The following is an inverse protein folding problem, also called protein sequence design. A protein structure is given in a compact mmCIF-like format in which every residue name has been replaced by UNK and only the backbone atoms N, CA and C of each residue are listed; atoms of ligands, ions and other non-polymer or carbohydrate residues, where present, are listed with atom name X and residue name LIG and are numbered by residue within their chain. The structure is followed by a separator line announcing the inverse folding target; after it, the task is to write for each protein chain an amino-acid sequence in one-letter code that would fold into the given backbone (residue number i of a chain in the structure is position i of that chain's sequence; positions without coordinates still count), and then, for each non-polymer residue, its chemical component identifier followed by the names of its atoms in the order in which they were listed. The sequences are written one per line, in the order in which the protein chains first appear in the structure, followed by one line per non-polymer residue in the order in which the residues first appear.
data_IF_655899887407
#
_entry.id   IF_655899887407
#
_cell.length_a   1.000
_cell.length_b   1.000
_cell.length_c   1.000
_cell.angle_alpha   90.00
_cell.angle_beta   90.00
_cell.angle_gamma   90.00
#
_symmetry.space_group_name_H-M   'P 1'
#
loop_
_entity.id
_entity.type
_entity.pdbx_description
1 polymer ?
#
# COMPACT_ATOMS: atom_id res chain seq x y z
N UNK A 1 -28.78 40.53 -44.31
CA UNK A 1 -28.23 39.26 -44.75
C UNK A 1 -27.04 38.94 -44.02
N UNK A 2 -26.52 38.43 -43.49
CA UNK A 2 -24.79 37.47 -42.83
C UNK A 2 -25.23 37.14 -41.93
N UNK A 3 -25.87 35.55 -41.30
CA UNK A 3 -25.62 34.81 -40.10
C UNK A 3 -23.75 34.55 -40.28
N UNK A 4 -23.30 34.85 -38.77
CA UNK A 4 -22.41 34.29 -38.36
C UNK A 4 -22.48 33.21 -37.74
N UNK A 5 -21.39 32.20 -37.42
CA UNK A 5 -21.65 30.96 -37.28
C UNK A 5 -21.17 30.48 -35.76
N UNK A 6 -21.99 29.90 -35.15
CA UNK A 6 -21.83 30.19 -33.93
C UNK A 6 -20.79 29.19 -33.52
N UNK A 7 -19.97 29.79 -32.40
CA UNK A 7 -18.24 29.13 -31.98
C UNK A 7 -19.29 27.98 -30.74
N UNK A 8 -19.01 27.29 -31.33
CA UNK A 8 -19.03 25.94 -30.24
C UNK A 8 -17.86 25.93 -29.11
N UNK A 9 -18.64 26.00 -28.29
CA UNK A 9 -17.57 26.46 -26.90
C UNK A 9 -17.47 25.05 -26.83
N UNK A 10 -16.01 24.92 -27.04
CA UNK A 10 -15.19 23.30 -26.29
C UNK A 10 -15.43 22.94 -25.09
N UNK A 11 -15.73 22.11 -24.70
CA UNK A 11 -16.01 21.14 -23.49
C UNK A 11 -14.88 20.92 -23.06
N UNK A 12 -14.20 21.81 -21.85
CA UNK A 12 -12.80 21.85 -21.70
C UNK A 12 -12.53 20.45 -20.80
N UNK A 13 -11.91 19.53 -20.85
CA UNK A 13 -11.73 17.62 -20.80
C UNK A 13 -11.25 18.22 -19.00
N UNK A 14 -12.04 17.66 -18.63
CA UNK A 14 -11.61 17.26 -16.85
C UNK A 14 -10.30 16.73 -17.20
N UNK A 15 -9.23 16.99 -16.34
CA UNK A 15 -7.88 16.64 -16.02
C UNK A 15 -7.90 15.35 -15.79
N UNK A 16 -7.99 14.30 -16.47
CA UNK A 16 -8.20 13.07 -15.90
C UNK A 16 -6.76 12.86 -15.23
N UNK A 17 -6.90 12.91 -13.87
CA UNK A 17 -6.20 12.59 -12.75
C UNK A 17 -5.05 11.51 -13.10
N UNK A 18 -3.95 11.48 -13.45
CA UNK A 18 -3.27 10.73 -13.85
C UNK A 18 -2.36 9.93 -12.84
N UNK A 19 -3.05 8.26 -13.21
CA UNK A 19 -2.34 6.98 -12.42
C UNK A 19 -0.79 7.21 -11.96
N UNK A 20 0.12 6.55 -11.30
CA UNK A 20 1.41 6.60 -11.43
C UNK A 20 1.67 6.32 -12.36
N UNK A 21 3.04 6.74 -13.38
CA UNK A 21 3.58 5.63 -14.11
C UNK A 21 4.27 4.52 -13.77
N UNK A 22 5.15 4.36 -12.39
CA UNK A 22 6.00 3.24 -12.64
C UNK A 22 5.86 2.71 -10.84
N UNK A 23 5.71 2.01 -10.43
CA UNK A 23 5.12 1.47 -9.52
C UNK A 23 5.43 0.35 -8.68
N UNK A 24 5.96 0.14 -7.97
CA UNK A 24 6.41 -0.96 -6.66
C UNK A 24 5.25 -1.26 -5.83
N UNK A 25 4.57 -2.44 -6.17
CA UNK A 25 3.73 -3.12 -5.24
C UNK A 25 4.40 -4.21 -4.30
N UNK A 26 4.43 -3.68 -2.48
CA UNK A 26 4.89 -5.02 -1.87
C UNK A 26 3.61 -5.24 -1.28
N UNK A 27 4.00 -7.32 -0.97
CA UNK A 27 2.56 -7.57 -0.72
C UNK A 27 1.73 -7.94 -1.98
N UNK A 28 2.14 -7.98 -2.89
CA UNK A 28 1.43 -8.15 -4.34
C UNK A 28 0.78 -9.52 -4.56
N UNK A 29 1.22 -10.61 -3.55
CA UNK A 29 0.50 -11.99 -3.45
C UNK A 29 -0.83 -11.91 -2.44
N UNK A 30 -0.78 -11.08 -1.60
CA UNK A 30 -2.06 -10.73 -0.60
C UNK A 30 -3.17 -10.13 -2.00
N UNK A 31 -4.27 -9.90 -0.68
CA UNK A 31 -5.72 -9.41 -1.49
C UNK A 31 -5.13 -8.17 -2.00
N UNK A 32 -5.15 -7.26 -0.82
CA UNK A 32 -4.95 -5.57 -1.42
C UNK A 32 -4.31 -5.37 -1.99
N UNK A 33 -2.72 -5.96 -2.17
CA UNK A 33 -1.45 -5.81 -2.79
C UNK A 33 -2.02 -6.33 -4.46
N UNK A 34 -2.39 -7.48 -4.22
CA UNK A 34 -3.05 -8.16 -5.65
C UNK A 34 -3.88 -7.09 -6.36
N UNK A 35 -5.43 -6.69 -5.84
CA UNK A 35 -6.33 -5.75 -6.34
C UNK A 35 -5.53 -4.49 -6.74
N UNK A 36 -4.63 -3.77 -6.16
CA UNK A 36 -3.89 -2.50 -6.65
C UNK A 36 -3.05 -2.90 -7.56
N UNK A 37 -2.37 -4.18 -7.70
CA UNK A 37 -1.64 -3.99 -8.91
C UNK A 37 -2.47 -4.68 -10.01
N UNK A 38 -3.16 -5.17 -10.22
CA UNK A 38 -4.24 -5.25 -11.44
C UNK A 38 -4.83 -4.22 -11.61
N UNK A 39 -5.34 -3.44 -10.76
CA UNK A 39 -6.21 -2.19 -10.76
C UNK A 39 -5.29 -1.01 -11.62
N UNK A 40 -3.73 -0.81 -11.23
CA UNK A 40 -3.03 -0.21 -11.76
C UNK A 40 -2.23 -0.27 -13.15
N UNK A 41 -1.93 -1.83 -13.17
CA UNK A 41 -1.82 -2.22 -14.81
C UNK A 41 -2.93 -1.95 -15.48
N UNK A 42 -4.04 -2.20 -15.28
CA UNK A 42 -5.41 -1.71 -16.32
C UNK A 42 -5.08 -0.25 -16.75
N UNK A 43 -4.84 0.91 -15.39
CA UNK A 43 -4.71 1.98 -16.12
C UNK A 43 -3.26 2.40 -16.37
N UNK A 44 -2.69 1.63 -17.22
CA UNK A 44 -1.71 1.76 -18.06
C UNK A 44 -0.28 1.68 -17.12
N UNK A 45 -0.19 1.72 -15.60
CA UNK A 45 1.09 1.44 -14.66
C UNK A 45 2.16 0.69 -15.55
N UNK A 46 3.44 0.86 -15.61
CA UNK A 46 4.54 -0.69 -15.23
C UNK A 46 4.51 -0.87 -14.02
N UNK A 47 3.80 -1.74 -13.28
CA UNK A 47 4.61 -2.27 -12.45
C UNK A 47 5.16 -3.39 -11.97
N UNK A 48 5.86 -3.24 -10.93
CA UNK A 48 7.10 -4.29 -10.17
C UNK A 48 5.99 -4.71 -8.70
N UNK A 49 6.61 -6.08 -8.84
CA UNK A 49 5.55 -6.77 -7.67
C UNK A 49 6.80 -7.36 -6.59
N UNK A 50 6.32 -7.26 -5.58
CA UNK A 50 7.10 -7.98 -4.35
C UNK A 50 6.36 -8.74 -3.79
N UNK A 51 6.79 -10.00 -2.75
CA UNK A 51 5.89 -10.89 -1.79
C UNK A 51 7.02 -11.96 -1.47
N UNK A 52 6.43 -12.58 -0.42
CA UNK A 52 6.87 -13.70 0.53
C UNK A 52 6.49 -14.90 -0.66
N UNK A 53 5.90 -15.45 -1.23
CA UNK A 53 5.84 -16.34 -1.90
C UNK A 53 6.52 -16.06 -3.65
N UNK A 54 7.33 -17.18 -3.35
CA UNK A 54 8.06 -16.82 -5.17
C UNK A 54 6.78 -17.47 -6.16
N UNK A 55 6.15 -18.61 -5.83
CA UNK A 55 5.69 -19.10 -7.20
C UNK A 55 4.29 -18.30 -6.99
N UNK A 56 3.63 -18.11 -6.10
CA UNK A 56 2.66 -17.37 -6.36
C UNK A 56 2.56 -15.78 -6.76
N UNK A 57 3.78 -14.82 -6.51
CA UNK A 57 4.06 -14.13 -7.42
C UNK A 57 4.55 -14.07 -8.84
N UNK A 58 5.33 -15.02 -9.14
CA UNK A 58 5.42 -15.34 -10.98
C UNK A 58 4.25 -15.25 -11.20
N UNK A 59 3.22 -16.22 -10.65
CA UNK A 59 1.60 -16.46 -11.39
C UNK A 59 1.32 -15.29 -11.44
N UNK A 60 1.05 -14.04 -10.45
CA UNK A 60 0.80 -12.87 -10.57
C UNK A 60 1.06 -11.98 -11.45
N UNK A 61 2.76 -11.85 -11.55
CA UNK A 61 3.87 -11.82 -12.16
C UNK A 61 2.93 -11.63 -13.88
N UNK A 62 3.34 -13.50 -14.76
CA UNK A 62 2.55 -13.52 -15.41
C UNK A 62 1.64 -13.17 -16.04
N UNK A 63 0.36 -13.08 -15.19
CA UNK A 63 -0.84 -12.55 -14.98
C UNK A 63 -1.01 -10.93 -15.58
N UNK A 64 -0.19 -10.42 -15.49
CA UNK A 64 -0.23 -8.98 -15.52
C UNK A 64 0.75 -9.13 -16.96
N UNK A 65 1.66 -9.93 -17.63
CA UNK A 65 2.36 -9.27 -18.32
C UNK A 65 3.56 -9.68 -18.31
N UNK A 66 4.03 -10.49 -17.93
CA UNK A 66 5.40 -11.06 -17.04
C UNK A 66 5.84 -9.54 -16.58
N UNK A 67 5.43 -9.21 -15.68
CA UNK A 67 5.97 -7.98 -15.13
C UNK A 67 7.18 -8.51 -14.07
N UNK A 68 8.57 -7.28 -14.07
CA UNK A 68 9.25 -7.70 -12.93
C UNK A 68 8.68 -7.90 -11.51
N UNK A 69 9.45 -9.18 -11.00
CA UNK A 69 9.26 -9.61 -9.49
C UNK A 69 9.79 -9.90 -8.67
N UNK A 70 10.20 -10.03 -7.23
CA UNK A 70 11.09 -10.67 -6.56
C UNK A 70 10.64 -10.88 -4.99
N UNK A 71 11.06 -11.73 -4.79
CA UNK A 71 10.50 -12.08 -3.45
C UNK A 71 11.33 -11.65 -2.58
N UNK A 72 10.99 -11.36 -1.04
CA UNK A 72 11.76 -10.58 0.05
C UNK A 72 10.92 -11.52 1.23
N UNK A 73 11.86 -11.20 2.45
CA UNK A 73 11.62 -11.72 3.78
C UNK A 73 11.38 -10.48 4.71
N UNK A 74 10.47 -10.37 5.25
CA UNK A 74 10.26 -9.14 6.23
C UNK A 74 10.89 -9.31 6.93
N UNK A 75 12.04 -10.33 7.46
CA UNK A 75 12.72 -10.48 8.74
C UNK A 75 14.38 -9.66 8.14
N UNK A 76 14.19 -9.84 6.67
CA UNK A 76 15.45 -9.34 5.88
C UNK A 76 15.39 -7.72 5.48
N UNK A 77 15.81 -6.80 7.00
CA UNK A 77 15.22 -5.34 6.77
C UNK A 77 16.25 -4.97 5.53
N UNK A 78 17.65 -4.90 5.23
CA UNK A 78 18.01 -4.54 4.60
C UNK A 78 17.59 -5.49 3.09
N UNK A 79 16.93 -6.77 2.85
CA UNK A 79 16.17 -6.97 1.44
C UNK A 79 15.10 -5.96 1.51
N UNK A 80 14.32 -5.99 2.23
CA UNK A 80 13.12 -4.48 2.70
C UNK A 80 13.33 -3.50 1.73
N UNK A 81 14.51 -3.33 2.31
CA UNK A 81 15.01 -1.71 2.04
C UNK A 81 15.55 -1.53 0.39
N UNK A 82 16.14 -2.86 -0.11
CA UNK A 82 16.65 -2.81 -1.63
C UNK A 82 15.71 -3.32 -2.76
N UNK A 83 14.21 -3.50 -2.08
CA UNK A 83 13.03 -3.54 -2.25
C UNK A 83 12.96 -2.86 -3.88
N UNK A 84 12.85 -0.89 -2.89
CA UNK A 84 12.71 0.02 -3.80
C UNK A 84 13.32 0.34 -5.14
N UNK A 85 14.95 0.11 -4.93
CA UNK A 85 16.27 0.45 -5.44
C UNK A 85 16.36 -0.95 -6.56
N UNK A 86 15.94 -1.67 -6.33
CA UNK A 86 15.68 -2.75 -7.77
C UNK A 86 14.15 -2.72 -8.01
N UNK A 87 12.58 -2.51 -8.01
CA UNK A 87 12.14 -1.93 -8.96
C UNK A 87 12.63 -0.42 -10.03
N UNK A 88 13.15 0.45 -9.04
CA UNK A 88 13.79 2.00 -9.97
C UNK A 88 14.13 1.31 -11.03
N UNK A 89 15.34 0.24 -10.93
CA UNK A 89 16.42 0.05 -11.79
C UNK A 89 15.40 -0.76 -13.06
N UNK A 90 14.40 -1.97 -12.80
CA UNK A 90 13.88 -2.24 -13.38
C UNK A 90 12.57 -1.79 -14.53
N UNK A 91 12.40 -0.74 -13.55
CA UNK A 91 11.21 -0.16 -14.85
C UNK A 91 11.77 1.41 -15.21
N UNK A 92 12.94 1.31 -15.25
CA UNK A 92 14.01 2.42 -15.07
C UNK A 92 13.45 3.96 -14.56
N UNK A 93 12.53 3.97 -13.68
CA UNK A 93 12.75 5.32 -12.81
C UNK A 93 10.92 4.41 -11.35
N UNK A 94 10.77 5.38 -10.11
CA UNK A 94 10.13 4.70 -9.82
C UNK A 94 9.37 6.46 -8.76
N UNK A 95 7.54 6.40 -9.48
CA UNK A 95 6.89 7.12 -8.95
C UNK A 95 5.89 7.01 -8.07
N UNK A 96 5.43 5.73 -7.57
CA UNK A 96 4.70 5.46 -6.78
C UNK A 96 5.08 4.32 -5.92
N UNK A 97 5.32 3.69 -4.33
CA UNK A 97 5.13 2.28 -3.66
C UNK A 97 3.89 2.71 -3.29
N UNK A 98 3.59 0.85 -3.26
CA UNK A 98 2.17 0.51 -2.32
C UNK A 98 3.13 -0.41 -1.46
N UNK A 99 2.84 -0.39 0.07
CA UNK A 99 2.86 -1.69 0.67
C UNK A 99 1.92 -1.80 1.31
N UNK A 100 1.65 -3.26 0.87
CA UNK A 100 0.54 -3.80 1.98
C UNK A 100 0.55 -5.25 1.52
N UNK A 101 1.54 -4.69 3.18
CA UNK A 101 2.34 -6.54 4.31
C UNK A 101 1.36 -6.80 5.10
N UNK A 102 1.16 -7.74 5.42
CA UNK A 102 0.46 -7.25 7.43
C UNK A 102 0.47 -8.95 7.55
N UNK A 103 -0.06 -9.29 8.72
CA UNK A 103 -0.38 -10.54 9.14
C UNK A 103 -1.38 -10.19 10.58
N UNK A 104 -2.34 -10.80 10.52
CA UNK A 104 -3.23 -10.78 12.00
C UNK A 104 -2.86 -11.50 13.08
N UNK A 105 -2.88 -10.95 14.29
CA UNK A 105 -2.72 -11.90 16.03
C UNK A 105 -4.08 -10.98 16.39
N UNK A 106 -4.21 -12.32 17.06
CA UNK A 106 -5.45 -12.29 18.34
C UNK A 106 -4.96 -12.64 19.61
N UNK A 107 -5.28 -12.23 21.02
CA UNK A 107 -5.43 -12.78 22.08
C UNK A 107 -5.46 -11.57 22.91
N UNK A 108 -5.84 -12.03 24.22
CA UNK A 108 -5.19 -11.21 25.54
C UNK A 108 -4.11 -10.97 25.62
N UNK A 109 -3.42 -9.71 26.06
CA UNK A 109 -2.13 -9.33 26.13
C UNK A 109 -1.28 -10.40 26.83
N UNK A 110 -1.82 -11.06 28.30
CA UNK A 110 -0.93 -11.79 29.16
C UNK A 110 -1.26 -13.75 28.42
N UNK A 111 -1.67 -13.68 27.09
CA UNK A 111 -2.00 -14.91 26.33
C UNK A 111 -0.66 -14.76 24.92
N UNK A 112 -0.37 -13.51 24.47
CA UNK A 112 0.30 -13.68 23.03
C UNK A 112 1.65 -14.18 23.91
N UNK A 113 2.45 -14.67 23.31
CA UNK A 113 3.82 -15.12 23.14
C UNK A 113 4.65 -14.64 22.92
N UNK A 114 5.84 -14.20 23.21
CA UNK A 114 6.88 -12.56 22.74
C UNK A 114 6.91 -12.61 21.32
N UNK A 115 7.66 -13.99 21.00
CA UNK A 115 7.91 -14.57 19.65
C UNK A 115 6.78 -14.21 18.32
N UNK A 116 5.29 -14.09 18.68
CA UNK A 116 3.89 -13.61 18.33
C UNK A 116 4.38 -11.86 17.95
N UNK A 117 4.39 -11.66 18.96
CA UNK A 117 4.50 -10.32 19.74
C UNK A 117 5.47 -9.74 18.87
N UNK A 118 6.92 -10.41 18.38
CA UNK A 118 8.24 -9.88 17.45
C UNK A 118 7.59 -10.27 15.98
N UNK A 119 7.22 -11.20 15.78
CA UNK A 119 6.53 -11.64 14.63
C UNK A 119 5.58 -10.24 13.82
N UNK A 120 4.68 -9.57 15.19
CA UNK A 120 3.58 -8.78 14.40
C UNK A 120 4.35 -7.55 14.23
N UNK A 121 5.22 -7.05 14.88
CA UNK A 121 6.35 -5.79 15.00
C UNK A 121 6.77 -5.89 13.88
N UNK A 122 7.66 -6.93 13.30
CA UNK A 122 8.74 -6.78 12.37
C UNK A 122 7.84 -6.74 10.94
N UNK A 123 6.65 -7.53 11.08
CA UNK A 123 5.96 -8.06 9.99
C UNK A 123 4.86 -6.79 8.99
N UNK A 124 4.35 -5.49 10.68
CA UNK A 124 3.22 -5.38 10.36
C UNK A 124 4.02 -3.75 10.60
N UNK A 125 5.18 -3.40 11.00
CA UNK A 125 5.66 -2.01 11.45
C UNK A 125 7.43 -2.10 10.53
N UNK A 126 8.37 -2.96 11.44
CA UNK A 126 10.07 -2.82 10.95
C UNK A 126 9.99 -3.35 9.25
N UNK A 127 9.41 -4.53 8.91
CA UNK A 127 9.59 -4.16 7.52
C UNK A 127 8.80 -3.46 6.13
N UNK A 128 7.42 -2.66 6.60
CA UNK A 128 6.96 -1.75 5.95
C UNK A 128 7.87 -0.17 5.95
N UNK A 129 8.53 -0.20 7.05
CA UNK A 129 9.41 1.28 7.27
C UNK A 129 10.50 1.08 6.55
N UNK A 130 11.34 -0.34 6.90
CA UNK A 130 12.18 -0.81 5.86
C UNK A 130 11.87 -0.55 3.88
N UNK A 131 10.92 -0.95 4.09
CA UNK A 131 10.56 -0.63 2.62
C UNK A 131 10.70 0.94 2.21
N UNK A 132 9.49 1.64 2.92
CA UNK A 132 9.67 2.98 2.87
C UNK A 132 11.11 3.68 3.20
N UNK A 133 11.62 3.39 4.08
CA UNK A 133 13.13 4.06 3.61
C UNK A 133 14.11 4.15 2.43
N UNK A 134 13.74 2.69 2.03
CA UNK A 134 14.61 2.25 0.70
C UNK A 134 14.01 3.38 -1.06
N UNK A 135 12.56 3.49 -0.09
CA UNK A 135 11.99 4.26 -1.12
C UNK A 135 12.14 5.76 -1.35
N UNK A 136 12.37 6.25 -0.70
CA UNK A 136 12.39 8.00 -0.34
C UNK A 136 13.24 8.87 -0.83
N UNK A 137 14.66 8.11 -1.25
CA UNK A 137 15.99 8.72 -1.90
C UNK A 137 15.77 8.89 -3.11
N UNK A 138 14.38 7.91 -3.70
CA UNK A 138 14.82 7.73 -5.57
C UNK A 138 13.41 8.40 -5.80
N UNK A 139 11.96 9.19 -4.83
CA UNK A 139 11.08 9.65 -5.35
C UNK A 139 11.47 10.97 -5.50
N UNK A 140 10.83 11.11 -6.59
CA UNK A 140 10.83 12.99 -7.01
C UNK A 140 9.70 13.82 -6.77
N UNK A 141 9.56 15.14 -6.68
CA UNK A 141 8.36 15.64 -6.57
C UNK A 141 7.21 15.32 -7.38
N UNK A 142 6.26 14.96 -6.42
CA UNK A 142 5.14 14.31 -6.77
C UNK A 142 5.15 12.81 -6.73
N UNK A 143 6.48 12.47 -6.18
CA UNK A 143 6.11 10.95 -6.04
C UNK A 143 5.51 10.40 -5.14
N UNK A 144 4.68 9.33 -4.50
CA UNK A 144 3.87 8.95 -3.96
C UNK A 144 4.46 7.50 -2.96
N UNK A 145 4.25 7.77 -1.62
CA UNK A 145 3.81 5.98 -0.62
C UNK A 145 2.66 6.22 -0.05
N UNK A 146 2.23 4.69 -0.57
CA UNK A 146 0.97 4.81 0.41
C UNK A 146 1.32 3.31 0.99
N UNK A 147 1.02 2.97 2.24
CA UNK A 147 1.36 2.15 3.28
C UNK A 147 -0.08 1.65 3.84
N UNK A 148 -0.27 0.69 3.87
CA UNK A 148 -1.68 0.05 4.65
C UNK A 148 -1.57 -0.09 6.16
N UNK A 149 -2.21 0.38 6.55
CA UNK A 149 -2.41 0.21 8.73
C UNK A 149 -3.52 -0.23 8.56
N UNK A 150 -4.54 0.38 8.09
CA UNK A 150 -5.78 -0.15 8.51
C UNK A 150 -6.43 0.42 9.55
N UNK A 151 -8.03 0.42 10.06
CA UNK A 151 -8.69 1.00 10.78
C UNK A 151 -8.67 0.63 12.20
N UNK A 152 -7.64 0.21 12.52
CA UNK A 152 -7.56 -1.04 13.60
C UNK A 152 -6.44 0.14 14.36
N UNK A 153 -6.08 1.50 14.30
CA UNK A 153 -5.08 2.39 14.71
C UNK A 153 -5.91 3.49 15.25
N UNK A 154 -6.89 3.74 14.87
CA UNK A 154 -8.44 4.61 15.09
C UNK A 154 -9.47 3.93 16.00
N UNK A 155 -9.88 2.41 16.20
CA UNK A 155 -10.42 1.96 17.01
C UNK A 155 -9.79 0.59 17.39
N UNK A 156 -8.81 0.04 18.15
CA UNK A 156 -8.62 -1.02 18.48
C UNK A 156 -9.24 -1.84 19.53
N UNK A 157 -9.51 -3.09 18.85
CA UNK A 157 -10.61 -3.72 19.95
C UNK A 157 -10.03 -4.49 20.90
N UNK A 158 -10.41 -5.02 21.77
CA UNK A 158 -10.48 -6.51 22.55
C UNK A 158 -9.79 -7.60 21.98
N UNK A 159 -8.34 -7.77 22.41
CA UNK A 159 -7.66 -9.10 21.76
C UNK A 159 -7.29 -9.04 20.78
N UNK A 160 -6.71 -7.20 20.62
CA UNK A 160 -5.61 -6.98 19.34
C UNK A 160 -4.50 -5.96 19.97
N UNK A 161 -3.75 -6.23 20.77
CA UNK A 161 -3.27 -5.62 21.46
C UNK A 161 -1.89 -5.38 20.71
N UNK A 162 -1.15 -6.42 20.59
CA UNK A 162 0.20 -6.47 19.84
C UNK A 162 0.39 -6.00 18.29
N UNK A 163 -1.02 -6.49 17.63
CA UNK A 163 -1.08 -6.40 16.35
C UNK A 163 -1.76 -4.63 15.94
N UNK A 164 -2.45 -3.84 17.00
CA UNK A 164 -3.18 -2.66 17.21
C UNK A 164 -1.87 -2.34 17.59
N UNK A 165 -0.87 -2.15 18.50
CA UNK A 165 0.24 -1.56 18.58
C UNK A 165 1.64 -1.39 17.17
N UNK A 166 1.39 -3.10 16.87
CA UNK A 166 2.44 -2.52 15.21
C UNK A 166 1.94 -1.63 14.15
N UNK A 167 0.81 -1.87 14.35
CA UNK A 167 0.23 -0.93 13.10
C UNK A 167 -0.23 0.74 13.83
N UNK A 168 -0.20 1.00 14.97
CA UNK A 168 0.03 2.26 15.58
C UNK A 168 1.66 2.58 15.36
N UNK A 169 2.54 2.22 15.78
CA UNK A 169 3.85 2.52 15.49
C UNK A 169 4.10 2.87 14.17
N UNK A 170 3.72 2.14 13.38
CA UNK A 170 3.69 2.35 11.97
C UNK A 170 2.99 3.52 11.46
N UNK A 171 1.78 3.53 11.69
CA UNK A 171 0.78 4.90 11.90
C UNK A 171 1.67 6.27 11.95
N UNK A 172 2.50 6.54 12.97
CA UNK A 172 2.77 7.36 13.94
C UNK A 172 3.98 7.70 13.27
N UNK A 173 4.81 7.03 12.92
CA UNK A 173 6.26 6.52 12.07
C UNK A 173 5.64 7.57 10.82
N UNK A 174 4.76 7.22 9.81
CA UNK A 174 4.63 7.44 8.37
C UNK A 174 3.83 9.07 8.61
N UNK A 175 2.88 9.51 9.81
CA UNK A 175 2.90 10.40 9.97
C UNK A 175 4.53 11.78 10.16
N UNK A 176 5.29 11.41 11.08
CA UNK A 176 6.26 11.81 10.91
C UNK A 176 7.16 12.44 9.31
N UNK A 177 7.62 10.80 9.33
CA UNK A 177 8.30 11.23 7.81
C UNK A 177 7.27 12.06 6.47
N UNK A 178 5.97 11.58 6.37
CA UNK A 178 5.16 12.37 5.79
C UNK A 178 5.81 14.32 5.97
N UNK A 179 5.48 14.61 7.23
CA UNK A 179 6.26 16.05 7.36
C UNK A 179 7.41 16.24 7.19
N UNK A 180 8.34 15.72 7.20
CA UNK A 180 9.72 15.69 6.93
C UNK A 180 9.58 15.70 5.21
N UNK A 181 9.09 14.82 4.40
CA UNK A 181 8.74 14.72 3.08
C UNK A 181 8.21 15.90 2.29
N UNK A 182 7.32 16.70 2.82
CA UNK A 182 6.62 17.87 2.15
C UNK A 182 7.69 18.71 1.78
N UNK A 183 8.49 19.19 2.14
CA UNK A 183 9.74 20.29 1.55
C UNK A 183 10.24 19.69 0.00
N UNK A 184 10.15 18.14 0.01
CA UNK A 184 10.76 17.50 -1.26
C UNK A 184 9.59 16.98 -2.48
N UNK A 185 7.90 17.52 -2.39
CA UNK A 185 6.90 17.45 -2.53
C UNK A 185 6.79 16.02 -2.69
N UNK A 186 7.20 14.82 -1.91
CA UNK A 186 6.96 13.67 -1.74
C UNK A 186 5.98 13.50 -0.58
N UNK A 187 4.77 12.52 -1.46
CA UNK A 187 3.67 11.82 -0.62
C UNK A 187 3.99 11.08 0.36
N UNK A 188 3.34 10.83 1.90
CA UNK A 188 2.94 10.13 2.29
C UNK A 188 1.63 9.62 3.02
N UNK A 189 1.27 8.74 2.43
CA UNK A 189 -0.41 8.06 2.55
C UNK A 189 -0.45 7.29 3.26
N UNK A 190 -0.78 7.52 4.82
CA UNK A 190 -1.04 6.36 5.81
C UNK A 190 -2.77 5.58 5.48
N UNK A 191 -2.90 4.52 4.89
CA UNK A 191 -4.03 3.89 4.27
C UNK A 191 -4.61 3.20 5.49
N UNK A 192 -6.09 4.18 5.99
CA UNK A 192 -7.30 3.08 6.93
C UNK A 192 -7.77 2.30 6.27
N UNK A 193 -7.17 1.20 5.53
CA UNK A 193 -8.45 -0.06 5.22
C UNK A 193 -9.41 -0.01 6.23
N UNK A 194 -10.41 -0.75 5.52
CA UNK A 194 -10.99 -0.88 6.89
C UNK A 194 -11.13 -2.75 6.31
N UNK A 195 -11.95 -3.02 7.66
CA UNK A 195 -12.04 -4.59 7.74
C UNK A 195 -12.81 -5.13 6.35
N UNK A 196 -12.25 -6.08 5.68
CA UNK A 196 -12.59 -6.97 4.40
C UNK A 196 -12.48 -8.43 4.73
N UNK A 197 -13.66 -8.79 3.73
CA UNK A 197 -14.01 -10.45 3.88
C UNK A 197 -12.62 -11.08 3.01
N UNK A 198 -11.79 -11.21 3.58
CA UNK A 198 -10.74 -12.26 2.52
C UNK A 198 -10.05 -12.82 3.16
N UNK A 199 -10.15 -13.72 4.28
CA UNK A 199 -9.20 -14.87 5.35
C UNK A 199 -8.00 -14.67 5.67
N UNK A 200 -7.84 -12.94 5.59
CA UNK A 200 -6.73 -12.33 6.18
C UNK A 200 -6.87 -12.77 8.24
N UNK A 201 -7.97 -12.25 8.31
CA UNK A 201 -8.24 -12.88 9.84
C UNK A 201 -8.16 -14.56 10.38
N UNK A 202 -8.54 -15.23 9.25
CA UNK A 202 -8.25 -16.64 9.45
C UNK A 202 -6.84 -17.55 9.57
N UNK A 203 -5.95 -16.41 9.06
CA UNK A 203 -4.40 -16.56 8.69
C UNK A 203 -3.60 -16.20 9.99
N UNK A 204 -4.48 -15.57 10.92
CA UNK A 204 -3.60 -15.33 11.98
C UNK A 204 -2.39 -15.99 12.48
N UNK A 205 -1.24 -15.20 13.32
CA UNK A 205 -0.06 -15.96 13.79
C UNK A 205 -0.16 -16.55 14.61
N UNK A 206 -1.75 -15.92 15.67
CA UNK A 206 -1.65 -16.50 16.98
C UNK A 206 -3.27 -15.76 17.23
N UNK A 207 -3.93 -16.79 17.84
CA UNK A 207 -5.08 -16.82 18.34
C UNK A 207 -6.19 -17.29 17.43
N UNK A 208 -7.49 -16.88 17.65
CA UNK A 208 -8.27 -16.70 16.83
C UNK A 208 -9.41 -15.45 16.18
N UNK A 209 -10.04 -14.67 15.45
CA UNK A 209 -10.69 -13.66 15.27
C UNK A 209 -11.97 -13.88 16.29
N UNK A 210 -12.05 -12.97 16.82
CA UNK A 210 -13.40 -12.39 17.37
C UNK A 210 -14.52 -12.84 16.25
N UNK A 211 -16.05 -12.73 17.00
CA UNK A 211 -16.89 -12.71 15.90
C UNK A 211 -16.68 -10.68 14.98
N UNK A 212 -16.51 -11.26 13.95
CA UNK A 212 -16.21 -9.85 13.10
C UNK A 212 -17.49 -8.98 12.18
N UNK A 213 -18.08 -8.20 12.22
CA UNK A 213 -19.38 -7.80 11.54
C UNK A 213 -18.54 -8.13 9.71
N UNK A 214 -19.76 -8.49 8.76
CA UNK A 214 -18.97 -8.43 7.34
C UNK A 214 -18.50 -7.45 7.12
N UNK A 215 -17.46 -7.76 6.16
CA UNK A 215 -16.31 -6.89 5.82
C UNK A 215 -16.75 -6.28 4.74
N UNK A 216 -16.40 -5.34 4.21
CA UNK A 216 -16.11 -4.45 3.11
C UNK A 216 -16.27 -4.73 1.54
N UNK A 217 -16.51 -4.49 0.95
CA UNK A 217 -16.14 -4.83 -0.55
C UNK A 217 -14.71 -4.73 -0.92
N UNK A 218 -14.03 -5.51 -1.35
CA UNK A 218 -12.33 -5.58 -1.39
C UNK A 218 -12.08 -4.68 -2.27
N UNK A 219 -12.32 -4.79 -3.95
CA UNK A 219 -12.29 -4.19 -4.89
C UNK A 219 -13.14 -2.20 -4.49
N UNK A 220 -13.88 -2.20 -4.17
CA UNK A 220 -14.38 -0.73 -4.20
C UNK A 220 -13.55 -0.36 -2.59
N UNK A 221 -12.85 -1.10 -1.94
CA UNK A 221 -12.33 -0.42 -0.40
C UNK A 221 -10.92 -0.01 -0.88
N UNK A 222 -10.22 -1.12 -2.19
CA UNK A 222 -9.18 -0.58 -2.74
C UNK A 222 -9.02 0.54 -3.35
N UNK A 223 -9.88 0.91 -4.19
CA UNK A 223 -10.20 1.76 -5.34
C UNK A 223 -10.33 3.41 -4.38
N UNK A 224 -11.10 3.56 -3.34
CA UNK A 224 -11.36 4.06 -2.79
C UNK A 224 -10.40 4.82 -1.81
N UNK A 225 -9.66 3.87 -0.77
CA UNK A 225 -9.23 4.00 0.05
C UNK A 225 -7.61 4.14 0.09
N UNK A 226 -7.12 3.67 -1.24
CA UNK A 226 -5.46 3.66 -1.80
C UNK A 226 -5.09 4.26 -3.01
N UNK A 227 -5.88 3.86 -4.49
CA UNK A 227 -5.94 3.95 -5.59
C UNK A 227 -6.04 5.81 -5.49
N UNK A 228 -7.50 6.10 -5.06
CA UNK A 228 -7.61 7.46 -5.01
C UNK A 228 -6.70 8.19 -4.42
N UNK A 229 -6.84 7.91 -3.34
CA UNK A 229 -5.67 9.05 -2.72
C UNK A 229 -4.22 8.96 -3.22
N UNK A 230 -3.65 7.42 -4.14
CA UNK A 230 -1.97 7.71 -4.91
C UNK A 230 -2.65 9.15 -5.78
N UNK A 231 -3.88 8.48 -6.57
CA UNK A 231 -3.92 9.69 -7.89
C UNK A 231 -3.79 11.08 -7.44
N UNK A 232 -5.09 11.41 -6.86
CA UNK A 232 -5.02 12.76 -5.89
C UNK A 232 -3.12 13.40 -5.55
N UNK A 233 -2.79 13.75 -6.54
CA UNK A 233 -1.76 14.84 -6.17
C UNK A 233 -1.88 16.19 -6.93
N UNK A 234 -3.04 16.82 -6.52
CA UNK A 234 -3.09 18.65 -6.58
C UNK A 234 -4.56 19.02 -5.92
N UNK A 235 -4.88 18.90 -4.69
CA UNK A 235 -5.63 19.57 -4.32
C UNK A 235 -4.23 20.32 -3.36
N UNK A 236 -4.36 21.70 -3.54
CA UNK A 236 -3.55 22.60 -2.76
C UNK A 236 -4.42 23.13 -1.92
N UNK A 237 -4.18 23.15 -1.00
CA UNK A 237 -4.46 23.96 0.21
C UNK A 237 -4.19 25.22 0.24
N UNK A 238 -4.76 26.10 0.18
CA UNK A 238 -4.94 27.33 0.12
C UNK A 238 -5.17 28.50 1.06
#
# INVERSE_FOLDING_TARGET
MSGGPGEAAGVSGRDAETAPAHVLVVGATGMIGGLAARALHRRGASVALAGRNAERLADRARLLGDRPHRAFDAYDLDGCAGLAPWAARSLGRLDCVVVAVGVAGFGRAELVGDAAAEHLMTVNALAPMAVVRGALPLLEAGGTVGVVTGVIVDAPPRGMADYAAAKTALATWLGVVGREQRARGVRVVDVRMPHLDGGFAARAVTGGPPTLPPGADPEASVERHLLAPLAGGTERNR
#
